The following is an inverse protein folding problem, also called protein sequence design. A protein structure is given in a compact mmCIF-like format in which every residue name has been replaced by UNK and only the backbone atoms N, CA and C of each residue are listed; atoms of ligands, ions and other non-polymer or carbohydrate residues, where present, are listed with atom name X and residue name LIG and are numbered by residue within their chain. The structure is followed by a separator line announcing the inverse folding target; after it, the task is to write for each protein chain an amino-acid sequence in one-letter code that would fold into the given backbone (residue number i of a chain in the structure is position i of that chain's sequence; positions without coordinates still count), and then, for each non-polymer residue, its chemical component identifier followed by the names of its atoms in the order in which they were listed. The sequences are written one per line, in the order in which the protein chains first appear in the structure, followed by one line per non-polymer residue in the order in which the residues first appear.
data_IF_959822121729
#
_entry.id   IF_959822121729
#
_cell.length_a   1.000
_cell.length_b   1.000
_cell.length_c   1.000
_cell.angle_alpha   90.00
_cell.angle_beta   90.00
_cell.angle_gamma   90.00
#
_symmetry.space_group_name_H-M   'P 1'
#
loop_
_entity.id
_entity.type
_entity.pdbx_description
1 polymer ?
#
# COMPACT_ATOMS: atom_id res chain seq x y z
N UNK A 1 -13.22 -0.63 13.96
CA UNK A 1 -13.22 -0.62 12.54
C UNK A 1 -12.82 -1.86 11.86
N UNK A 2 -13.62 -2.16 10.50
CA UNK A 2 -13.30 -2.94 9.35
C UNK A 2 -11.84 -2.64 9.69
N UNK A 3 -10.65 -3.88 9.31
CA UNK A 3 -9.77 -3.85 9.09
C UNK A 3 -9.50 -4.94 8.18
N UNK A 4 -8.76 -4.41 6.90
CA UNK A 4 -8.23 -5.54 5.68
C UNK A 4 -6.93 -5.84 5.70
N UNK A 5 -6.12 -6.90 6.42
CA UNK A 5 -4.96 -6.86 5.80
C UNK A 5 -4.34 -7.88 4.75
N UNK A 6 -3.83 -7.45 3.93
CA UNK A 6 -3.53 -7.99 2.64
C UNK A 6 -1.57 -8.25 3.16
N UNK A 7 -1.43 -9.64 2.96
CA UNK A 7 -0.48 -10.00 3.33
C UNK A 7 0.26 -11.32 2.73
N UNK A 8 1.83 -10.90 1.94
CA UNK A 8 2.28 -11.42 1.63
C UNK A 8 3.79 -12.01 1.88
N UNK A 9 3.38 -13.02 2.16
CA UNK A 9 4.81 -13.94 2.68
C UNK A 9 4.18 -15.78 2.39
N UNK A 10 5.53 -16.52 2.11
CA UNK A 10 5.35 -17.65 1.86
C UNK A 10 5.10 -18.86 3.22
N UNK A 11 6.28 -18.29 3.85
CA UNK A 11 6.63 -19.35 4.94
C UNK A 11 5.65 -18.61 6.10
N UNK A 12 4.53 -19.20 7.00
CA UNK A 12 3.83 -19.02 7.87
C UNK A 12 4.23 -18.71 9.00
N UNK A 13 5.83 -19.37 9.37
CA UNK A 13 6.15 -19.00 10.46
C UNK A 13 7.58 -17.94 10.60
N UNK A 14 7.63 -17.29 9.56
CA UNK A 14 8.46 -16.00 9.24
C UNK A 14 8.05 -15.00 10.11
N UNK A 15 9.49 -13.72 10.07
CA UNK A 15 8.69 -13.11 11.15
C UNK A 15 7.62 -12.65 10.79
N UNK A 16 7.50 -11.86 9.23
CA UNK A 16 6.40 -11.44 8.59
C UNK A 16 4.99 -12.14 9.26
N UNK A 17 4.95 -12.97 8.77
CA UNK A 17 4.16 -14.44 9.55
C UNK A 17 3.63 -13.84 11.11
N UNK A 18 4.62 -13.64 11.97
CA UNK A 18 4.29 -13.23 13.37
C UNK A 18 4.01 -12.18 13.45
N UNK A 19 4.56 -10.99 12.90
CA UNK A 19 3.97 -9.63 12.63
C UNK A 19 2.02 -9.70 12.29
N UNK A 20 1.97 -10.50 11.32
CA UNK A 20 1.04 -10.91 10.87
C UNK A 20 -0.23 -10.98 12.06
N UNK A 21 -0.01 -12.47 12.76
CA UNK A 21 -0.74 -12.43 14.09
C UNK A 21 -0.46 -11.51 15.24
N UNK A 22 0.14 -10.88 15.36
CA UNK A 22 0.50 -9.89 16.25
C UNK A 22 -0.80 -9.00 15.91
N UNK A 23 -0.71 -8.45 14.81
CA UNK A 23 -2.10 -7.66 14.32
C UNK A 23 -3.24 -7.92 14.24
N UNK A 24 -3.76 -9.32 13.63
CA UNK A 24 -4.78 -9.62 14.13
C UNK A 24 -5.30 -9.83 15.72
N UNK A 25 -4.68 -10.62 16.55
CA UNK A 25 -4.78 -10.48 17.75
C UNK A 25 -5.08 -9.52 18.55
N UNK A 26 -4.02 -8.63 18.26
CA UNK A 26 -4.02 -7.20 18.90
C UNK A 26 -5.15 -6.07 18.60
N UNK A 27 -5.35 -5.65 16.96
CA UNK A 27 -6.64 -5.50 16.31
C UNK A 27 -8.23 -5.89 16.77
N UNK A 28 -8.25 -7.21 17.01
CA UNK A 28 -9.57 -8.24 17.61
C UNK A 28 -9.86 -8.01 18.84
N UNK A 29 -8.56 -8.01 19.90
CA UNK A 29 -8.86 -7.44 21.28
C UNK A 29 -9.12 -6.17 21.39
N UNK A 30 -8.40 -4.96 20.64
CA UNK A 30 -8.80 -3.83 20.39
C UNK A 30 -10.39 -3.44 19.94
N UNK A 31 -11.32 -4.57 19.91
CA UNK A 31 -12.84 -4.86 19.28
C UNK A 31 -13.15 -4.34 17.89
N UNK A 32 -11.77 -4.61 16.76
CA UNK A 32 -12.01 -4.29 15.75
C UNK A 32 -12.70 -5.86 14.79
N UNK A 33 -12.94 -5.53 14.20
CA UNK A 33 -13.37 -6.63 12.66
C UNK A 33 -11.91 -6.63 12.13
N UNK A 34 -10.97 -7.93 12.01
CA UNK A 34 -10.20 -8.34 10.61
C UNK A 34 -10.38 -9.38 9.98
N UNK A 35 -10.10 -8.76 8.88
CA UNK A 35 -9.92 -9.42 7.14
C UNK A 35 -9.07 -9.99 7.00
N UNK A 36 -7.64 -11.09 6.89
CA UNK A 36 -6.51 -11.07 6.06
C UNK A 36 -6.76 -11.63 4.72
N UNK A 37 -6.64 -11.11 3.99
CA UNK A 37 -5.97 -11.83 2.28
C UNK A 37 -4.65 -12.64 2.07
N UNK A 38 -4.78 -13.66 2.44
CA UNK A 38 -3.00 -14.07 2.33
C UNK A 38 -2.79 -14.25 0.89
N UNK A 39 -2.20 -13.52 0.26
CA UNK A 39 -2.30 -13.60 -1.20
C UNK A 39 -1.31 -15.16 -1.91
N UNK A 40 -0.28 -15.59 -0.62
CA UNK A 40 -0.01 -16.79 -1.16
C UNK A 40 -0.66 -18.01 -0.55
N UNK A 41 -1.24 -18.03 0.71
CA UNK A 41 -2.18 -19.07 0.99
C UNK A 41 -3.56 -19.41 0.25
N UNK A 42 -3.96 -18.27 -0.46
CA UNK A 42 -5.23 -18.19 -1.05
C UNK A 42 -4.64 -18.57 -3.04
N UNK A 43 -3.64 -18.41 -3.20
CA UNK A 43 -2.60 -18.98 -4.47
C UNK A 43 -3.49 -17.77 -5.37
N UNK A 44 -2.95 -16.35 -4.95
CA UNK A 44 -3.37 -15.33 -5.67
C UNK A 44 -2.70 -15.48 -7.16
N UNK A 45 -3.07 -15.00 -8.47
CA UNK A 45 -2.31 -14.73 -9.64
C UNK A 45 -1.69 -13.35 -9.68
N UNK A 46 -0.78 -13.01 -9.69
CA UNK A 46 0.06 -11.64 -9.39
C UNK A 46 -0.25 -11.36 -11.55
N UNK A 47 -0.03 -11.75 -12.20
CA UNK A 47 -0.33 -11.70 -13.33
C UNK A 47 -1.51 -10.71 -14.02
N UNK A 48 -1.79 -9.50 -14.52
CA UNK A 48 -2.81 -9.12 -14.66
C UNK A 48 -2.95 -9.35 -16.39
N UNK A 49 -4.37 -9.98 -16.86
CA UNK A 49 -4.77 -10.16 -18.11
C UNK A 49 -6.22 -10.05 -18.49
N UNK A 50 -6.16 -10.98 -19.24
CA UNK A 50 -7.33 -11.53 -19.88
C UNK A 50 -8.70 -11.93 -18.96
N UNK A 51 -8.07 -13.03 -18.21
CA UNK A 51 -8.48 -13.73 -17.60
C UNK A 51 -8.71 -12.80 -16.02
N UNK A 52 -8.50 -11.76 -16.10
CA UNK A 52 -9.24 -10.95 -14.90
C UNK A 52 -10.59 -10.42 -15.10
N UNK A 53 -11.19 -11.04 -16.10
CA UNK A 53 -12.84 -10.52 -16.77
C UNK A 53 -13.57 -11.50 -17.62
N UNK A 54 -14.99 -11.46 -16.91
CA UNK A 54 -15.87 -12.69 -16.92
C UNK A 54 -16.52 -12.07 -18.74
N UNK A 55 -16.55 -10.89 -18.55
CA UNK A 55 -16.55 -10.39 -20.19
C UNK A 55 -15.57 -9.06 -20.86
N UNK A 56 -14.93 -9.16 -22.07
CA UNK A 56 -14.35 -7.58 -22.25
C UNK A 56 -15.01 -6.64 -23.02
N UNK A 57 -14.55 -5.86 -22.81
CA UNK A 57 -14.87 -4.29 -23.54
C UNK A 57 -14.53 -4.77 -25.12
N UNK A 58 -13.35 -5.53 -25.68
CA UNK A 58 -13.15 -5.56 -26.78
C UNK A 58 -12.47 -7.30 -27.10
N UNK A 59 -12.86 -7.80 -27.92
CA UNK A 59 -12.52 -9.26 -27.89
C UNK A 59 -10.95 -9.37 -28.78
N UNK A 60 -10.61 -8.37 -29.47
CA UNK A 60 -10.31 -8.17 -30.62
C UNK A 60 -8.42 -7.56 -29.65
N UNK A 61 -8.53 -6.76 -29.33
CA UNK A 61 -7.46 -6.34 -28.45
C UNK A 61 -7.45 -6.37 -26.82
N UNK A 62 -6.64 -6.52 -26.44
CA UNK A 62 -6.19 -6.18 -24.72
C UNK A 62 -5.91 -4.92 -24.24
N UNK A 63 -6.50 -3.94 -24.29
CA UNK A 63 -5.99 -3.03 -23.36
C UNK A 63 -5.99 -3.11 -21.91
N UNK A 64 -5.06 -3.32 -21.01
CA UNK A 64 -5.82 -3.56 -19.60
C UNK A 64 -6.60 -2.48 -18.43
N UNK A 65 -6.35 -1.01 -19.04
CA UNK A 65 -6.81 -0.23 -18.68
C UNK A 65 -8.34 0.02 -18.91
N UNK A 66 -8.72 0.06 -20.20
CA UNK A 66 -10.30 0.16 -20.79
C UNK A 66 -11.03 -0.77 -20.30
N UNK A 67 -10.47 -2.38 -20.32
CA UNK A 67 -11.00 -3.51 -19.34
C UNK A 67 -11.21 -3.32 -18.28
N UNK A 68 -10.39 -2.81 -17.45
CA UNK A 68 -10.59 -2.59 -16.02
C UNK A 68 -11.68 -1.59 -15.89
N UNK A 69 -11.92 -0.54 -16.41
CA UNK A 69 -12.85 0.16 -16.87
C UNK A 69 -14.20 -0.42 -16.86
N UNK A 70 -13.95 -0.84 -17.83
CA UNK A 70 -15.74 -1.46 -18.71
C UNK A 70 -16.04 -2.33 -16.97
N UNK A 71 -14.78 -3.20 -16.65
CA UNK A 71 -15.56 -4.25 -16.13
C UNK A 71 -15.85 -3.71 -14.23
N UNK A 72 -15.50 -2.60 -14.01
CA UNK A 72 -15.84 -1.39 -13.13
C UNK A 72 -17.06 -0.85 -12.95
N UNK A 73 -17.31 -0.43 -14.32
CA UNK A 73 -18.85 -0.37 -14.81
C UNK A 73 -19.75 -1.40 -14.94
N UNK A 74 -19.67 -2.44 -15.63
CA UNK A 74 -20.69 -3.72 -15.86
C UNK A 74 -20.52 -4.89 -15.05
N UNK A 75 -19.92 -4.94 -14.02
CA UNK A 75 -19.47 -5.72 -12.77
C UNK A 75 -18.92 -7.04 -13.37
N UNK A 76 -17.86 -6.71 -14.23
CA UNK A 76 -17.17 -8.30 -14.80
C UNK A 76 -15.80 -8.42 -14.19
N UNK A 77 -15.81 -8.58 -13.51
CA UNK A 77 -14.55 -8.78 -13.10
C UNK A 77 -14.66 -10.21 -12.52
N UNK A 78 -13.54 -11.10 -12.65
CA UNK A 78 -13.56 -12.47 -12.21
C UNK A 78 -13.79 -12.72 -10.61
N UNK A 79 -14.33 -13.92 -10.19
CA UNK A 79 -15.03 -13.65 -8.53
C UNK A 79 -13.88 -13.64 -7.83
N UNK A 80 -12.63 -13.89 -7.42
CA UNK A 80 -11.29 -14.06 -7.28
C UNK A 80 -11.06 -11.93 -6.71
N UNK A 81 -10.74 -11.37 -8.14
CA UNK A 81 -10.53 -10.37 -7.86
C UNK A 81 -11.87 -9.14 -7.44
N UNK A 82 -13.08 -9.83 -7.78
CA UNK A 82 -14.06 -9.36 -6.96
C UNK A 82 -14.42 -9.36 -5.88
N UNK A 83 -13.99 -10.39 -5.42
CA UNK A 83 -13.75 -10.41 -3.93
C UNK A 83 -12.65 -9.64 -3.29
N UNK A 84 -11.52 -9.61 -3.54
CA UNK A 84 -10.61 -8.52 -2.96
C UNK A 84 -11.16 -7.23 -3.04
N UNK A 85 -11.32 -6.61 -4.03
CA UNK A 85 -12.28 -5.54 -4.28
C UNK A 85 -13.54 -5.35 -3.12
N UNK A 86 -14.30 -6.20 -2.72
CA UNK A 86 -15.40 -6.19 -1.51
C UNK A 86 -14.92 -6.22 -0.49
N UNK A 87 -13.71 -6.64 -0.09
CA UNK A 87 -12.69 -6.83 1.20
C UNK A 87 -12.02 -5.34 0.85
N UNK A 88 -11.49 -4.85 0.18
CA UNK A 88 -10.62 -3.45 0.17
C UNK A 88 -11.96 -1.88 0.41
N UNK A 89 -13.30 -2.03 -0.12
CA UNK A 89 -14.42 -0.94 -0.42
C UNK A 89 -14.88 -1.34 1.51
N UNK A 90 -15.22 -3.04 2.17
CA UNK A 90 -15.42 -2.99 3.11
C UNK A 90 -14.38 -2.24 4.25
N UNK A 91 -13.63 -2.82 4.26
CA UNK A 91 -12.10 -1.76 4.72
C UNK A 91 -12.12 -0.41 5.69
N UNK A 92 -12.17 0.16 6.72
CA UNK A 92 -11.64 1.35 7.34
C UNK A 92 -10.08 1.62 6.87
N UNK A 93 -9.55 0.47 7.35
CA UNK A 93 -7.53 0.62 7.36
C UNK A 93 -6.99 -0.30 6.46
N UNK A 94 -6.98 0.13 6.04
CA UNK A 94 -5.82 -1.09 4.90
C UNK A 94 -4.32 -0.92 5.36
N UNK A 95 -3.83 -2.59 5.77
CA UNK A 95 -2.60 -2.93 5.63
C UNK A 95 -1.70 -3.65 4.91
N UNK A 96 -1.21 -3.04 4.22
CA UNK A 96 0.17 -4.09 3.42
C UNK A 96 1.17 -4.58 3.91
N UNK A 97 0.91 -6.02 4.13
CA UNK A 97 2.25 -6.38 5.26
C UNK A 97 2.94 -7.47 4.18
N UNK A 98 4.22 -7.07 4.34
CA UNK A 98 5.53 -7.60 3.63
C UNK A 98 6.74 -8.27 4.12
N UNK A 99 7.27 -8.35 3.33
CA UNK A 99 8.53 -8.24 3.78
C UNK A 99 8.84 -7.71 2.63
N UNK A 100 10.25 -6.38 2.44
CA UNK A 100 11.04 -5.42 1.43
C UNK A 100 11.75 -6.00 0.68
N UNK A 101 11.43 -6.48 -0.83
CA UNK A 101 12.18 -6.95 -1.81
C UNK A 101 11.96 -5.76 -2.61
N UNK A 102 13.76 -5.71 -3.28
CA UNK A 102 14.43 -4.88 -3.95
C UNK A 102 13.90 -3.59 -3.66
N UNK A 103 13.66 -3.11 -2.84
CA UNK A 103 13.21 -1.49 -2.06
C UNK A 103 11.65 -1.50 -2.30
N UNK A 104 11.22 -2.18 -3.07
CA UNK A 104 9.15 -2.87 -2.79
C UNK A 104 8.66 -3.87 -2.52
N UNK A 105 7.35 -3.72 -2.31
CA UNK A 105 6.75 -4.96 -1.98
C UNK A 105 6.63 -6.10 -3.25
N UNK A 106 6.86 -7.53 -2.13
CA UNK A 106 6.92 -8.24 -3.29
C UNK A 106 5.66 -8.84 -4.77
N UNK A 107 6.60 -9.69 -5.60
CA UNK A 107 5.82 -9.40 -6.96
C UNK A 107 4.55 -9.93 -6.71
N UNK A 108 4.09 -10.90 -5.74
CA UNK A 108 2.61 -11.37 -5.74
C UNK A 108 2.16 -9.89 -5.34
N UNK A 109 2.31 -9.12 -4.27
CA UNK A 109 1.73 -7.93 -3.58
C UNK A 109 1.70 -6.58 -4.69
N UNK A 110 2.58 -7.03 -5.73
CA UNK A 110 2.60 -5.70 -6.57
C UNK A 110 1.26 -6.38 -7.84
N UNK A 111 1.46 -7.37 -7.81
CA UNK A 111 0.06 -8.06 -8.97
C UNK A 111 -1.00 -7.81 -8.12
N UNK A 112 -1.32 -7.99 -6.92
CA UNK A 112 -2.39 -7.33 -6.01
C UNK A 112 -2.68 -6.32 -6.35
N UNK A 113 -2.12 -5.28 -6.21
CA UNK A 113 -2.06 -4.09 -6.70
C UNK A 113 -2.78 -3.80 -8.14
N UNK A 114 -1.91 -4.14 -8.66
CA UNK A 114 -2.52 -4.35 -10.63
C UNK A 114 -3.95 -4.38 -11.08
N UNK A 115 -4.38 -5.79 -9.86
CA UNK A 115 -5.41 -6.09 -10.52
C UNK A 115 -6.29 -5.86 -9.24
N UNK A 116 -6.36 -5.19 -8.28
CA UNK A 116 -7.35 -5.13 -6.96
C UNK A 116 -7.84 -3.11 -7.55
N UNK A 117 -6.79 -2.46 -7.46
CA UNK A 117 -6.37 -1.26 -7.53
C UNK A 117 -7.09 -0.61 -9.02
N UNK A 118 -7.64 -1.11 -9.57
CA UNK A 118 -8.18 -1.23 -10.80
C UNK A 118 -8.40 0.27 -11.45
N UNK A 119 -8.62 0.93 -12.47
CA UNK A 119 -9.06 1.42 -12.97
C UNK A 119 -10.60 1.89 -13.07
N UNK A 120 -10.98 3.07 -12.44
CA UNK A 120 -12.56 2.71 -12.43
C UNK A 120 -12.97 2.30 -11.23
N UNK A 121 -12.19 1.77 -9.99
CA UNK A 121 -12.76 0.50 -9.05
C UNK A 121 -11.75 1.90 -7.88
N UNK A 122 -10.48 1.83 -7.72
CA UNK A 122 -10.00 2.92 -6.92
C UNK A 122 -9.41 4.21 -7.12
N UNK A 123 -9.38 4.31 -8.75
CA UNK A 123 -8.95 5.74 -8.94
C UNK A 123 -9.40 5.83 -10.38
N UNK A 124 -9.96 6.70 -11.28
CA UNK A 124 -9.97 7.26 -12.17
C UNK A 124 -9.78 8.85 -13.04
N UNK A 125 -10.15 9.01 -14.21
CA UNK A 125 -10.45 10.44 -14.29
C UNK A 125 -10.81 11.51 -13.81
N UNK A 126 -10.38 12.24 -12.61
CA UNK A 126 -10.88 13.07 -11.77
C UNK A 126 -10.95 13.26 -10.17
N UNK A 127 -11.05 11.28 -10.03
CA UNK A 127 -10.71 10.75 -8.45
C UNK A 127 -9.59 10.49 -8.37
N UNK A 128 -8.81 11.09 -8.14
CA UNK A 128 -7.40 11.01 -7.44
C UNK A 128 -6.70 11.78 -6.26
N UNK A 129 -5.94 11.80 -5.90
CA UNK A 129 -5.17 12.17 -4.69
C UNK A 129 -6.65 12.40 -3.38
N UNK A 130 -6.63 13.59 -2.89
CA UNK A 130 -7.52 14.38 -2.12
C UNK A 130 -8.89 14.44 -2.51
N UNK A 131 -9.37 14.06 -3.84
CA UNK A 131 -10.37 13.79 -4.52
C UNK A 131 -10.78 12.25 -4.91
N UNK A 132 -9.70 11.41 -4.54
CA UNK A 132 -9.61 9.96 -4.68
C UNK A 132 -10.96 9.07 -4.06
N UNK A 133 -10.99 8.11 -4.67
CA UNK A 133 -12.17 6.77 -4.21
C UNK A 133 -12.45 6.71 -3.10
N UNK A 134 -11.00 6.54 -2.79
CA UNK A 134 -10.64 5.51 -0.95
C UNK A 134 -10.66 6.49 -0.62
N UNK A 135 -11.03 7.91 -0.11
CA UNK A 135 -11.07 8.92 0.61
C UNK A 135 -11.91 8.80 1.95
N UNK A 136 -11.55 8.93 3.17
CA UNK A 136 -11.85 8.98 4.74
C UNK A 136 -11.90 7.18 4.30
N UNK A 137 -10.93 6.53 3.96
CA UNK A 137 -10.24 5.33 4.57
C UNK A 137 -8.83 5.01 5.11
N UNK A 138 -7.97 4.37 5.63
CA UNK A 138 -6.99 4.59 6.22
C UNK A 138 -6.12 3.93 5.55
N UNK A 139 -4.48 3.59 5.20
CA UNK A 139 -4.31 2.90 4.85
C UNK A 139 -2.12 2.75 5.04
N UNK A 140 -2.05 1.71 5.75
CA UNK A 140 -0.49 1.78 6.08
C UNK A 140 0.14 0.51 5.63
N UNK A 141 1.72 1.06 5.36
CA UNK A 141 2.43 -0.08 5.27
C UNK A 141 3.26 -0.93 6.58
N UNK A 142 3.02 -2.13 6.17
CA UNK A 142 4.18 -2.85 7.73
C UNK A 142 4.33 -4.10 6.71
N UNK A 143 6.03 -3.91 6.94
CA UNK A 143 7.37 -4.80 6.30
C UNK A 143 8.47 -4.90 7.41
N UNK A 144 9.09 -5.74 6.80
CA UNK A 144 10.44 -6.27 7.21
C UNK A 144 11.29 -5.63 6.56
N UNK A 145 13.32 -5.41 6.73
CA UNK A 145 13.79 -5.21 5.88
C UNK A 145 14.99 -5.81 6.03
N UNK A 146 16.08 -6.35 5.45
CA UNK A 146 17.06 -7.29 5.41
C UNK A 146 18.18 -6.34 6.27
N UNK A 147 17.97 -5.25 6.17
CA UNK A 147 18.93 -3.81 6.50
C UNK A 147 19.04 -3.43 7.48
N UNK A 148 19.69 -2.90 8.50
CA UNK A 148 19.07 -1.86 9.81
C UNK A 148 18.88 -0.53 9.30
N UNK A 149 18.06 0.06 10.00
CA UNK A 149 17.62 1.50 10.48
C UNK A 149 18.22 2.68 9.81
N UNK A 150 19.72 2.12 9.87
CA UNK A 150 20.84 3.69 9.56
C UNK A 150 20.88 3.24 8.21
N UNK A 151 20.88 2.49 7.69
CA UNK A 151 21.38 2.29 5.92
C UNK A 151 19.75 3.03 5.52
N UNK A 152 19.00 3.69 5.93
CA UNK A 152 17.81 4.34 5.30
C UNK A 152 18.03 5.61 5.79
N UNK A 153 18.37 5.70 6.57
CA UNK A 153 18.85 7.24 6.76
C UNK A 153 19.35 8.19 5.95
N UNK A 154 18.24 9.41 6.10
CA UNK A 154 18.70 10.22 4.59
C UNK A 154 20.17 10.51 3.93
N UNK A 155 21.38 10.12 4.86
CA UNK A 155 22.79 9.91 3.71
C UNK A 155 23.17 8.20 4.07
N UNK A 156 21.76 6.98 4.61
CA UNK A 156 22.29 6.07 4.72
C UNK A 156 22.44 5.61 2.87
N UNK A 157 23.32 3.99 2.94
CA UNK A 157 23.74 3.87 1.93
C UNK A 157 22.04 3.02 0.92
N UNK A 158 21.67 2.45 1.53
CA UNK A 158 19.88 2.43 0.67
C UNK A 158 18.93 3.84 0.96
N UNK A 159 19.94 4.97 1.18
CA UNK A 159 18.95 6.52 0.72
C UNK A 159 17.46 6.16 1.52
N UNK A 160 17.32 7.28 1.72
CA UNK A 160 15.92 8.26 2.32
C UNK A 160 14.62 7.32 2.12
N UNK A 161 14.39 6.59 3.48
CA UNK A 161 13.38 6.01 3.45
C UNK A 161 12.25 6.07 2.91
N UNK A 162 11.86 7.52 2.79
CA UNK A 162 10.56 8.08 2.76
C UNK A 162 10.37 8.82 0.85
N UNK A 163 12.15 8.51 0.72
CA UNK A 163 12.05 8.49 -0.63
C UNK A 163 12.14 7.10 -1.41
N UNK A 164 12.44 6.09 -0.69
CA UNK A 164 12.46 4.84 -1.23
C UNK A 164 10.88 4.09 -1.86
N UNK A 165 9.93 4.88 -0.39
CA UNK A 165 8.33 4.30 -0.06
C UNK A 165 7.75 5.19 -0.87
N UNK A 166 8.02 6.55 -1.56
CA UNK A 166 7.15 7.16 -2.15
C UNK A 166 6.37 6.65 -3.57
N UNK A 167 6.71 5.88 -4.29
CA UNK A 167 6.05 5.18 -5.59
C UNK A 167 4.97 4.09 -4.72
N UNK A 168 4.98 3.67 -3.10
CA UNK A 168 3.99 2.93 -2.91
C UNK A 168 2.75 3.93 -1.97
N UNK A 169 3.42 4.78 -0.78
CA UNK A 169 2.41 5.81 -0.27
C UNK A 169 1.69 7.10 -1.19
N UNK A 170 2.90 7.13 -2.53
CA UNK A 170 2.12 8.61 -2.65
C UNK A 170 1.75 7.73 -4.06
N UNK A 171 2.12 6.76 -5.42
CA UNK A 171 1.81 6.50 -6.14
C UNK A 171 0.91 5.58 -6.63
N UNK A 172 0.43 4.73 -5.27
CA UNK A 172 -0.64 3.54 -5.20
C UNK A 172 -1.92 4.35 -4.03
N UNK A 173 -1.40 4.22 -2.99
CA UNK A 173 -2.39 5.10 -1.84
C UNK A 173 -2.76 5.86 -1.99
N UNK A 174 -1.90 7.15 -1.71
CA UNK A 174 -1.91 8.53 -1.98
C UNK A 174 -3.09 8.86 -3.28
N UNK A 175 -2.52 8.39 -4.52
CA UNK A 175 -3.72 8.64 -5.81
C UNK A 175 -4.19 7.71 -5.84
N UNK A 176 -4.82 7.02 -4.84
CA UNK A 176 -6.44 6.42 -4.80
C UNK A 176 -7.06 7.15 -3.38
N UNK A 177 -6.65 7.99 -2.96
CA UNK A 177 -7.08 9.27 -2.03
C UNK A 177 -7.15 8.53 -0.43
N UNK A 178 -6.11 7.47 -0.07
CA UNK A 178 -6.48 7.10 0.98
C UNK A 178 -5.71 7.85 2.04
N UNK A 179 -6.13 8.22 3.57
CA UNK A 179 -5.35 8.89 4.38
C UNK A 179 -3.91 8.11 5.22
N UNK A 180 -2.79 8.15 4.32
CA UNK A 180 -1.66 7.25 4.37
C UNK A 180 -0.92 7.45 5.29
N UNK A 181 -0.80 6.33 6.41
CA UNK A 181 0.02 6.32 7.62
C UNK A 181 0.71 6.24 7.52
N UNK A 182 1.73 6.69 8.72
CA UNK A 182 3.16 6.30 8.78
C UNK A 182 3.77 4.94 8.54
N UNK A 183 4.68 4.03 7.98
CA UNK A 183 4.76 2.51 7.88
C UNK A 183 5.41 2.36 8.92
N UNK A 184 4.71 0.93 9.70
CA UNK A 184 5.47 0.11 10.90
C UNK A 184 6.70 -0.71 9.53
N UNK A 185 8.13 -0.31 10.23
CA UNK A 185 9.06 -1.28 9.78
C UNK A 185 9.39 -1.60 10.69
N UNK A 186 9.81 -3.37 10.52
CA UNK A 186 10.76 -4.18 11.52
C UNK A 186 12.00 -4.47 10.89
N UNK A 187 13.14 -3.51 11.37
CA UNK A 187 14.65 -3.32 11.20
C UNK A 187 15.30 -4.73 11.03
N UNK A 188 15.84 -5.42 10.50
CA UNK A 188 16.78 -6.43 10.15
C UNK A 188 16.68 -7.79 11.36
N UNK A 189 15.45 -8.40 10.65
CA UNK A 189 14.70 -9.30 12.32
C UNK A 189 15.76 -10.37 12.13
N UNK A 190 16.00 -10.50 10.72
CA UNK A 190 17.06 -11.78 10.00
C UNK A 190 18.81 -11.52 11.32
N UNK A 191 18.74 -10.89 11.78
CA UNK A 191 20.20 -10.15 12.53
C UNK A 191 20.11 -9.99 14.14
N UNK A 192 18.66 -9.95 14.34
CA UNK A 192 18.11 -9.53 15.67
C UNK A 192 18.08 -11.03 16.83
N UNK A 193 18.49 -11.10 18.03
CA UNK A 193 18.25 -11.87 18.72
C UNK A 193 16.54 -12.31 19.46
N UNK A 194 16.55 -13.15 19.88
CA UNK A 194 15.50 -13.49 20.56
C UNK A 194 14.43 -12.11 21.28
N UNK A 195 15.42 -11.66 22.24
CA UNK A 195 14.62 -10.23 23.22
C UNK A 195 14.37 -8.77 22.19
N UNK A 196 15.10 -8.66 20.92
CA UNK A 196 15.07 -7.35 20.16
C UNK A 196 13.92 -7.79 18.66
N UNK A 197 13.90 -9.42 18.76
CA UNK A 197 12.43 -9.77 18.14
C UNK A 197 11.45 -9.40 18.75
N UNK A 198 11.28 -9.81 20.11
CA UNK A 198 9.67 -9.57 20.35
C UNK A 198 9.79 -8.02 21.09
N UNK A 199 10.84 -7.26 21.46
CA UNK A 199 10.62 -5.88 21.56
C UNK A 199 9.63 -5.43 20.20
N UNK A 200 10.47 -5.52 18.90
CA UNK A 200 9.63 -5.60 17.53
C UNK A 200 8.17 -5.72 17.49
N UNK A 201 7.89 -6.89 18.12
CA UNK A 201 6.55 -7.41 17.85
C UNK A 201 5.23 -6.95 19.18
N UNK A 202 6.34 -6.64 20.03
CA UNK A 202 5.58 -5.54 21.51
C UNK A 202 5.38 -4.11 20.69
N UNK A 203 6.27 -3.47 20.39
CA UNK A 203 5.94 -2.31 19.95
C UNK A 203 5.22 -2.08 18.69
N UNK A 204 5.02 -3.00 17.92
CA UNK A 204 3.79 -2.99 16.97
C UNK A 204 2.84 -3.29 17.75
N UNK A 205 2.39 -4.74 18.55
CA UNK A 205 0.93 -3.88 19.43
C UNK A 205 0.76 -2.86 19.68
N UNK A 206 1.60 -2.51 20.64
CA UNK A 206 1.41 -0.97 21.13
C UNK A 206 1.17 -0.03 20.39
N UNK A 207 1.70 -0.02 19.25
CA UNK A 207 1.51 1.30 18.06
C UNK A 207 -0.14 0.34 17.46
N UNK A 208 -0.74 -0.87 17.50
CA UNK A 208 -1.59 -0.80 16.63
C UNK A 208 -2.86 -0.37 17.66
N UNK A 209 -2.66 -0.93 19.07
CA UNK A 209 -3.78 0.00 19.98
C UNK A 209 -3.76 0.86 19.88
N UNK A 210 -3.28 2.08 19.30
CA UNK A 210 -3.43 3.17 19.50
C UNK A 210 -3.58 3.70 17.29
N UNK A 211 -3.94 2.72 16.80
CA UNK A 211 -3.82 3.46 15.55
C UNK A 211 -4.69 4.33 15.02
N UNK A 212 -6.01 4.68 15.45
CA UNK A 212 -6.78 5.73 15.90
C UNK A 212 -6.47 6.85 15.65
N UNK A 213 -5.41 7.32 16.87
CA UNK A 213 -4.98 8.46 16.62
C UNK A 213 -3.44 8.51 16.02
N UNK A 214 -2.99 7.74 14.89
CA UNK A 214 -1.77 8.48 14.12
C UNK A 214 -2.40 9.40 12.91
N UNK A 215 -1.61 10.30 13.12
CA UNK A 215 -1.49 11.23 12.31
C UNK A 215 -1.09 10.95 10.41
N UNK A 216 -1.71 10.51 9.58
CA UNK A 216 -1.37 10.33 8.18
C UNK A 216 -0.25 11.62 7.52
N UNK A 217 0.36 10.94 6.80
CA UNK A 217 1.34 11.70 6.03
C UNK A 217 0.82 12.85 5.13
N UNK A 218 1.59 13.60 5.03
CA UNK A 218 1.22 14.89 4.41
C UNK A 218 1.56 14.96 2.62
N UNK A 219 0.14 15.30 2.10
CA UNK A 219 0.07 15.40 0.81
C UNK A 219 0.13 16.42 0.23
N UNK A 220 0.55 17.15 -0.54
CA UNK A 220 0.37 18.69 -1.45
C UNK A 220 -1.83 18.48 -1.97
N UNK A 221 -2.48 19.16 -2.14
CA UNK A 221 -4.14 19.38 -2.02
C UNK A 221 -3.96 19.57 -4.12
N UNK A 222 -5.17 19.36 -4.51
CA UNK A 222 -4.75 19.24 -6.18
C UNK A 222 -5.15 20.52 -6.54
N UNK A 223 -5.88 21.37 -5.37
CA UNK A 223 -5.93 23.20 -5.48
C UNK A 223 -4.99 23.68 -5.55
N UNK A 224 -3.51 22.94 -5.01
CA UNK A 224 -2.53 23.88 -4.75
C UNK A 224 -1.66 23.58 -5.97
N UNK A 225 -1.90 22.98 -7.24
CA UNK A 225 -1.33 22.51 -8.85
C UNK A 225 -1.94 23.71 -9.21
N UNK A 226 -0.74 24.09 -10.38
CA UNK A 226 -1.86 24.79 -11.34
C UNK A 226 -2.36 23.75 -12.97
N UNK A 227 -2.38 24.34 -13.87
CA UNK A 227 -2.73 24.05 -15.50
C UNK A 227 -1.84 22.64 -15.71
N UNK A 228 -0.84 23.34 -15.44
CA UNK A 228 0.41 22.01 -15.98
C UNK A 228 0.96 20.98 -14.69
N UNK A 229 0.29 20.83 -13.63
CA UNK A 229 0.02 19.64 -12.64
C UNK A 229 1.53 20.31 -11.90
N UNK A 230 1.93 21.30 -11.91
CA UNK A 230 3.09 21.87 -10.91
C UNK A 230 2.47 22.83 -10.01
N UNK A 231 3.14 22.56 -8.67
CA UNK A 231 2.84 23.03 -7.08
C UNK A 231 2.61 24.95 -7.96
N UNK A 232 1.61 25.54 -7.67
CA UNK A 232 1.76 27.04 -7.55
C UNK A 232 2.96 27.80 -7.28
N UNK A 233 3.79 29.01 -7.66
CA UNK A 233 4.58 29.07 -7.26
C UNK A 233 5.32 29.54 -5.97
N UNK A 234 3.42 30.14 -5.40
CA UNK A 234 3.64 30.60 -3.68
C UNK A 234 3.99 29.47 -2.31
N UNK A 235 3.28 27.83 -3.67
CA UNK A 235 3.33 26.82 -2.67
C UNK A 235 4.87 26.10 -2.09
N UNK A 236 5.21 26.01 -1.21
CA UNK A 236 6.33 25.38 -1.21
C UNK A 236 6.35 23.74 -1.09
N UNK A 237 7.09 23.07 -1.95
CA UNK A 237 7.38 22.16 -1.81
C UNK A 237 7.81 20.99 -0.56
N UNK A 238 6.69 20.10 -0.18
CA UNK A 238 6.67 19.74 1.15
C UNK A 238 7.36 18.20 1.32
N UNK A 239 7.02 17.68 0.17
CA UNK A 239 6.75 15.95 -0.04
C UNK A 239 8.61 15.27 -0.03
N UNK A 240 8.89 14.70 0.04
CA UNK A 240 10.28 13.46 -0.05
C UNK A 240 10.77 14.01 -1.46
N UNK A 241 9.77 14.02 -2.32
CA UNK A 241 9.99 13.77 -3.66
C UNK A 241 9.66 14.82 -5.01
N UNK A 242 9.26 16.30 -3.88
CA UNK A 242 9.21 17.31 -4.52
C UNK A 242 9.63 18.51 -4.18
N UNK A 243 10.48 18.92 -5.62
CA UNK A 243 11.76 20.35 -5.08
C UNK A 243 11.49 21.29 -6.75
N UNK A 244 11.71 22.03 -6.12
CA UNK A 244 12.06 23.33 -7.06
C UNK A 244 13.29 23.42 -8.00
N UNK A 245 14.10 22.88 -7.31
CA UNK A 245 15.43 23.18 -7.80
C UNK A 245 15.74 21.49 -8.61
N UNK A 246 16.18 21.24 -10.28
CA UNK A 246 16.83 19.99 -9.95
C UNK A 246 17.82 19.38 -9.36
N UNK A 247 17.49 18.39 -8.91
CA UNK A 247 18.62 17.31 -8.39
C UNK A 247 19.27 16.16 -9.59
N UNK A 248 20.30 16.77 -10.20
CA UNK A 248 20.59 16.02 -11.37
C UNK A 248 21.45 15.20 -10.63
N UNK A 249 21.15 13.84 -11.10
CA UNK A 249 21.71 12.39 -10.75
C UNK A 249 21.75 11.87 -11.50
N UNK A 250 21.80 12.15 -12.73
CA UNK A 250 21.77 11.53 -14.22
C UNK A 250 22.37 12.86 -15.27
N UNK A 251 23.34 13.53 -15.55
CA UNK A 251 23.73 14.08 -16.77
C UNK A 251 23.79 13.59 -18.16
#
# INVERSE_FOLDING_TARGET
MNILIVYAHREPRSFSGALRDVAMNTLTDAGHTVVVSDLYAEGFEPAAGPGDFTSRADSDIFELGAEQEHAARKGCFVPEIQGEIDRLFAADLLILQFPMWWYSVPAIMKGGIDRVFAFGVTYDFGRTWDRGIMRGKRAMLTFTTGAPETTFATDGRNGDLERVLWPLHAGVLGLCGFDVLPPFVAWAPAWAGDEEREALLTNYADRLRHIEADEPLFFHKLDEYGDNFRLKPKIEPRTPCQHREPRKHLE
#
